data_IF_251480917963
#
_entry.id   IF_251480917963
#
_cell.length_a   1.000
_cell.length_b   1.000
_cell.length_c   1.000
_cell.angle_alpha   90.00
_cell.angle_beta   90.00
_cell.angle_gamma   90.00
#
_symmetry.space_group_name_H-M   'P 1'
#
loop_
_entity.id
_entity.type
_entity.pdbx_description
1 polymer ?
#
# COMPACT_ATOMS: atom_id res chain seq x y z
N UNK A 1 24.85 26.95 21.21
CA UNK A 1 25.85 25.91 21.18
C UNK A 1 24.58 24.30 20.60
N UNK A 2 24.40 24.24 19.66
CA UNK A 2 23.62 22.84 19.55
C UNK A 2 23.52 21.89 20.55
N UNK A 3 22.49 21.32 21.03
CA UNK A 3 22.72 20.33 21.92
C UNK A 3 23.57 18.70 20.99
N UNK A 4 23.81 18.09 21.68
CA UNK A 4 24.71 16.81 21.39
C UNK A 4 23.17 15.36 21.50
N UNK A 5 23.14 14.52 20.63
CA UNK A 5 22.65 13.60 20.84
C UNK A 5 22.29 13.26 21.82
N UNK A 6 23.03 12.83 22.69
CA UNK A 6 23.17 12.26 23.86
C UNK A 6 22.52 13.24 24.87
N UNK A 7 22.41 14.07 24.99
CA UNK A 7 21.05 15.45 25.46
C UNK A 7 20.06 15.37 25.07
N UNK A 8 19.95 15.61 23.96
CA UNK A 8 18.69 15.46 23.39
C UNK A 8 18.00 13.79 23.78
N UNK A 9 18.38 12.95 23.82
CA UNK A 9 18.04 11.41 23.81
C UNK A 9 17.26 11.51 25.33
N UNK A 10 17.86 12.18 26.27
CA UNK A 10 16.93 12.13 27.90
C UNK A 10 15.77 13.59 27.24
N UNK A 11 15.79 14.28 26.88
CA UNK A 11 14.48 15.34 26.73
C UNK A 11 13.32 14.19 25.28
N UNK A 12 13.99 13.38 24.85
CA UNK A 12 12.95 11.95 24.21
C UNK A 12 12.03 11.42 25.27
N UNK A 13 12.44 11.20 26.63
CA UNK A 13 11.68 10.96 27.51
C UNK A 13 10.21 11.51 28.46
N UNK A 14 10.66 12.38 27.96
CA UNK A 14 9.19 13.78 27.52
C UNK A 14 8.28 13.49 26.46
N UNK A 15 8.87 13.10 25.05
CA UNK A 15 8.33 12.69 23.94
C UNK A 15 6.72 12.13 24.07
N UNK A 16 6.46 11.12 24.91
CA UNK A 16 5.08 10.62 24.93
C UNK A 16 3.93 11.62 26.00
N UNK A 17 4.45 12.73 26.67
CA UNK A 17 3.50 14.04 26.58
C UNK A 17 3.21 14.84 25.76
N UNK A 18 4.03 15.26 25.21
CA UNK A 18 4.22 15.91 23.74
C UNK A 18 3.47 15.38 22.75
N UNK A 19 3.54 14.04 22.51
CA UNK A 19 3.02 13.51 21.22
C UNK A 19 1.53 12.95 21.33
N UNK A 20 0.99 13.09 22.49
CA UNK A 20 -0.27 12.90 23.49
C UNK A 20 -1.56 13.90 23.31
N UNK A 21 -0.64 15.21 23.28
CA UNK A 21 -1.46 16.17 22.71
C UNK A 21 -2.14 16.33 20.94
N UNK A 22 -1.13 15.65 20.56
CA UNK A 22 -1.92 15.60 19.07
C UNK A 22 -3.20 14.85 18.92
N UNK A 23 -3.23 13.83 20.12
CA UNK A 23 -4.45 13.10 20.31
C UNK A 23 -5.58 13.67 21.46
N UNK A 24 -5.39 14.70 21.57
CA UNK A 24 -6.09 15.41 22.79
C UNK A 24 -7.45 16.06 22.22
N UNK A 25 -8.64 15.59 22.24
CA UNK A 25 -9.84 16.10 22.04
C UNK A 25 -10.56 17.02 22.68
N UNK A 26 -9.58 17.38 23.82
CA UNK A 26 -10.29 18.54 24.41
C UNK A 26 -9.82 20.19 23.75
N UNK A 27 -8.38 19.83 23.39
CA UNK A 27 -7.95 20.78 22.90
C UNK A 27 -8.68 21.54 20.84
N UNK A 28 -8.96 22.53 21.15
CA UNK A 28 -9.59 23.27 20.13
C UNK A 28 -8.54 23.13 18.56
N UNK A 29 -9.89 22.66 17.61
CA UNK A 29 -8.80 22.02 16.38
C UNK A 29 -7.65 22.52 15.44
N UNK A 30 -7.64 24.03 15.89
CA UNK A 30 -6.77 25.22 15.06
C UNK A 30 -5.46 24.72 15.68
N UNK A 31 -6.19 25.33 16.89
CA UNK A 31 -4.68 25.36 18.15
C UNK A 31 -4.10 23.40 17.66
N UNK A 32 -4.60 22.12 17.94
CA UNK A 32 -4.42 20.97 17.69
C UNK A 32 -3.59 20.85 16.21
N UNK A 33 -4.31 21.46 15.33
CA UNK A 33 -3.22 21.12 13.99
C UNK A 33 -2.42 22.00 14.07
N UNK A 34 -2.05 23.20 14.42
CA UNK A 34 -0.89 23.71 14.14
C UNK A 34 0.12 23.37 15.04
N UNK A 35 0.04 22.90 16.62
CA UNK A 35 0.28 21.96 17.41
C UNK A 35 1.15 20.83 15.91
N UNK A 36 0.48 20.00 15.81
CA UNK A 36 0.62 18.83 15.03
C UNK A 36 1.83 19.75 13.61
N UNK A 37 1.46 20.40 13.22
CA UNK A 37 2.24 20.78 12.01
C UNK A 37 3.68 20.93 12.73
N UNK A 38 3.94 21.92 13.73
CA UNK A 38 5.37 22.16 14.79
C UNK A 38 5.83 21.52 14.66
N UNK A 39 5.29 20.17 15.43
CA UNK A 39 5.59 19.03 16.30
C UNK A 39 5.99 17.83 15.39
N UNK A 40 5.21 17.92 14.16
CA UNK A 40 6.15 17.12 12.97
C UNK A 40 7.23 17.87 12.02
N UNK A 41 7.42 18.77 12.01
CA UNK A 41 8.55 19.26 12.04
C UNK A 41 9.63 19.40 12.20
N UNK A 42 9.15 20.10 13.66
CA UNK A 42 10.15 19.91 14.86
C UNK A 42 11.14 18.27 14.56
N UNK A 43 10.28 17.18 14.55
CA UNK A 43 10.46 15.94 14.24
C UNK A 43 11.52 16.04 13.16
N UNK A 44 10.83 16.05 12.22
CA UNK A 44 11.68 16.05 10.89
C UNK A 44 13.37 16.05 10.90
N UNK A 45 13.14 18.22 11.85
CA UNK A 45 14.58 18.68 11.67
C UNK A 45 15.69 17.71 12.38
N UNK A 46 14.67 17.13 13.68
CA UNK A 46 15.50 16.62 14.54
C UNK A 46 16.54 15.18 14.45
N UNK A 47 15.22 14.44 13.58
CA UNK A 47 16.12 13.49 12.58
C UNK A 47 17.16 13.75 11.74
N UNK A 48 17.00 14.77 10.69
CA UNK A 48 17.19 15.52 10.05
C UNK A 48 19.28 15.36 10.25
N UNK A 49 19.12 16.35 11.45
CA UNK A 49 19.89 17.13 12.03
C UNK A 49 21.06 16.09 13.01
N UNK A 50 20.33 14.94 13.64
CA UNK A 50 20.74 13.86 14.48
C UNK A 50 21.08 12.73 13.91
N UNK A 51 20.32 11.66 13.35
CA UNK A 51 20.75 10.33 12.41
C UNK A 51 20.87 10.39 11.79
N UNK A 52 21.88 9.08 11.56
CA UNK A 52 22.90 9.12 10.36
C UNK A 52 21.77 8.99 8.79
N UNK A 53 22.30 9.49 7.80
CA UNK A 53 22.01 9.11 6.66
C UNK A 53 21.86 7.91 6.31
N UNK A 54 22.49 6.61 6.39
CA UNK A 54 22.10 4.89 6.66
C UNK A 54 21.97 4.87 8.09
N UNK A 55 21.30 4.04 8.32
CA UNK A 55 21.07 3.63 9.61
C UNK A 55 22.34 2.64 9.82
N UNK A 56 23.22 1.98 8.77
CA UNK A 56 24.51 1.69 9.19
C UNK A 56 25.20 2.17 8.75
N UNK A 57 25.34 3.31 9.03
CA UNK A 57 26.39 4.45 9.29
C UNK A 57 27.35 4.11 10.69
N UNK A 58 26.90 4.01 11.56
CA UNK A 58 27.34 3.88 13.17
C UNK A 58 27.76 2.51 13.53
N UNK A 59 28.98 2.83 13.39
CA UNK A 59 29.87 1.42 13.97
C UNK A 59 28.92 0.51 15.47
N UNK A 60 28.51 -0.61 15.42
CA UNK A 60 27.94 -1.40 16.62
C UNK A 60 29.06 -1.02 17.80
N UNK A 61 28.78 -0.52 18.94
CA UNK A 61 29.51 -0.97 20.25
C UNK A 61 30.40 1.16 20.25
N UNK A 62 30.18 1.87 19.25
CA UNK A 62 30.69 3.11 19.41
C UNK A 62 29.23 3.62 20.26
N UNK A 63 29.76 5.05 20.78
CA UNK A 63 28.89 5.63 21.44
C UNK A 63 27.63 6.78 20.51
N UNK A 64 28.18 6.79 19.29
CA UNK A 64 27.11 7.45 18.11
C UNK A 64 26.05 6.36 17.86
N UNK A 65 26.24 5.08 18.01
CA UNK A 65 25.17 3.64 17.82
C UNK A 65 24.68 3.95 18.94
N UNK A 66 24.76 3.94 20.23
CA UNK A 66 24.28 3.68 21.47
C UNK A 66 23.17 4.61 21.29
N UNK A 67 23.67 5.72 21.20
CA UNK A 67 23.31 7.51 21.33
C UNK A 67 21.81 7.03 20.24
N UNK A 68 22.17 6.78 19.08
CA UNK A 68 20.78 6.95 18.01
C UNK A 68 20.02 5.40 17.85
N UNK A 69 20.87 4.03 18.70
CA UNK A 69 19.70 3.17 19.30
C UNK A 69 18.64 3.78 20.17
N UNK A 70 19.17 4.22 21.22
CA UNK A 70 18.63 5.05 22.13
C UNK A 70 17.53 5.85 22.11
N UNK A 71 17.61 6.93 21.02
CA UNK A 71 16.43 7.65 20.52
C UNK A 71 16.00 7.30 19.47
N UNK A 72 16.04 5.96 18.57
CA UNK A 72 14.89 5.51 18.35
C UNK A 72 13.79 4.15 18.97
N UNK A 73 14.48 3.84 20.21
CA UNK A 73 13.78 2.91 20.90
C UNK A 73 12.80 3.83 21.52
N UNK A 74 13.97 5.53 22.25
CA UNK A 74 12.41 6.28 23.04
C UNK A 74 11.34 6.64 22.02
N UNK A 75 11.35 6.94 20.65
CA UNK A 75 10.68 7.09 19.49
C UNK A 75 9.29 6.02 19.68
N UNK A 76 10.44 5.10 19.34
CA UNK A 76 9.52 3.46 19.27
C UNK A 76 8.33 3.77 21.01
N UNK A 77 9.10 3.69 22.23
CA UNK A 77 8.42 3.79 23.26
C UNK A 77 7.09 4.46 23.45
N UNK A 78 7.54 6.06 23.02
CA UNK A 78 6.67 6.97 22.56
C UNK A 78 5.79 7.04 22.14
N UNK A 79 6.00 6.30 20.23
CA UNK A 79 4.35 5.96 19.56
C UNK A 79 3.55 4.93 20.97
N UNK A 80 3.80 4.12 21.55
CA UNK A 80 3.40 3.23 21.78
C UNK A 80 2.05 3.41 22.96
N UNK A 81 3.33 4.41 23.83
CA UNK A 81 2.36 5.15 24.75
C UNK A 81 1.43 6.09 24.86
N UNK A 82 1.49 6.81 23.39
CA UNK A 82 1.01 8.13 23.18
C UNK A 82 -0.01 7.40 22.14
N UNK A 83 0.02 6.92 21.34
CA UNK A 83 -0.81 6.27 19.93
C UNK A 83 -0.79 7.81 19.40
N UNK A 84 0.21 8.82 19.40
CA UNK A 84 0.38 9.53 18.18
C UNK A 84 0.72 9.12 17.22
N UNK A 85 0.21 9.72 15.68
CA UNK A 85 0.03 9.25 14.43
C UNK A 85 0.92 9.88 13.60
N UNK A 86 1.40 11.25 14.42
CA UNK A 86 2.76 11.89 14.15
C UNK A 86 3.97 11.03 14.20
N UNK A 87 4.50 10.59 15.06
CA UNK A 87 5.60 9.37 15.54
C UNK A 87 5.34 7.65 14.97
N UNK A 88 3.84 7.65 14.45
CA UNK A 88 3.85 6.73 13.18
C UNK A 88 4.39 6.97 12.22
N UNK A 89 3.70 8.50 11.61
CA UNK A 89 4.23 8.84 10.24
C UNK A 89 5.76 8.97 9.97
N UNK A 90 6.23 9.56 11.35
CA UNK A 90 7.84 9.67 11.28
C UNK A 90 8.50 8.10 10.74
N UNK A 91 7.97 7.30 11.80
CA UNK A 91 9.11 5.96 11.91
C UNK A 91 8.42 5.21 10.18
N UNK A 92 7.72 5.57 9.51
CA UNK A 92 7.50 5.02 8.66
C UNK A 92 8.00 5.38 7.34
N UNK A 93 8.20 6.57 7.59
CA UNK A 93 9.20 7.43 6.53
C UNK A 93 10.67 7.12 6.76
N UNK A 94 11.28 6.96 7.82
CA UNK A 94 12.30 6.17 8.18
C UNK A 94 12.73 5.06 8.05
N UNK A 95 11.98 3.74 7.87
CA UNK A 95 11.95 2.55 7.28
C UNK A 95 11.81 2.70 5.83
N UNK A 96 10.72 3.43 4.90
CA UNK A 96 10.76 3.35 3.64
C UNK A 96 11.64 3.84 3.46
N UNK A 97 12.65 5.01 3.57
CA UNK A 97 13.78 5.43 2.78
C UNK A 97 14.96 4.73 2.68
N UNK A 98 15.13 3.38 3.30
CA UNK A 98 16.19 2.12 2.98
C UNK A 98 15.65 1.51 2.72
N UNK A 99 16.45 0.68 1.85
CA UNK A 99 16.38 -0.89 1.64
C UNK A 99 16.41 -1.65 2.65
N UNK A 100 17.59 -1.47 3.66
CA UNK A 100 17.23 -2.53 4.95
C UNK A 100 17.52 -1.60 6.11
N UNK A 101 16.73 -1.56 7.03
CA UNK A 101 16.97 -0.80 8.15
C UNK A 101 17.37 -1.28 9.29
N UNK A 102 18.37 -1.10 10.27
CA UNK A 102 18.64 -1.74 11.35
C UNK A 102 17.70 -2.23 12.08
N UNK A 103 16.77 -1.60 12.69
CA UNK A 103 16.17 -1.25 13.37
C UNK A 103 14.09 -1.34 12.91
N UNK A 104 14.50 -2.07 11.69
CA UNK A 104 13.48 -2.77 10.85
C UNK A 104 12.41 -3.28 11.79
N UNK A 105 12.69 -4.82 12.31
CA UNK A 105 12.13 -5.64 13.16
C UNK A 105 11.62 -4.92 14.53
N UNK A 106 12.08 -3.78 15.17
CA UNK A 106 11.74 -3.60 16.33
C UNK A 106 10.76 -2.26 15.97
N UNK A 107 10.90 -1.53 15.06
CA UNK A 107 10.03 -1.11 14.73
C UNK A 107 8.48 -1.56 13.79
N UNK A 108 8.37 -2.24 13.23
CA UNK A 108 7.37 -2.92 13.02
C UNK A 108 6.45 -3.55 13.88
N UNK A 109 7.70 -4.28 14.90
CA UNK A 109 6.48 -4.45 16.30
C UNK A 109 6.15 -3.75 16.79
N UNK A 110 6.77 -2.25 16.82
CA UNK A 110 6.16 -1.05 18.00
C UNK A 110 4.75 -0.72 17.31
N UNK A 111 5.07 -0.65 15.41
CA UNK A 111 3.74 -0.33 14.70
C UNK A 111 2.64 -1.17 14.98
N UNK A 112 2.75 -2.59 14.93
CA UNK A 112 1.92 -3.53 14.90
C UNK A 112 1.22 -3.18 16.59
N UNK A 113 1.59 -2.78 17.54
CA UNK A 113 1.28 -2.88 19.04
C UNK A 113 0.60 -1.26 19.08
N UNK A 114 0.94 -0.53 18.50
CA UNK A 114 0.15 1.18 17.96
C UNK A 114 -1.41 0.62 17.77
N UNK A 115 -0.99 -0.04 16.61
CA UNK A 115 -2.46 -0.61 15.45
C UNK A 115 -3.24 -1.02 16.58
N UNK A 116 -2.84 -2.00 17.13
CA UNK A 116 -3.66 -3.23 17.92
C UNK A 116 -4.47 -1.84 19.21
N UNK A 117 -3.49 -1.11 19.24
CA UNK A 117 -3.95 -0.53 20.67
C UNK A 117 -4.93 0.55 19.97
N UNK A 118 -5.19 1.13 19.20
CA UNK A 118 -6.00 2.05 18.49
C UNK A 118 -7.60 1.51 18.76
N UNK A 119 -7.61 0.09 18.31
CA UNK A 119 -8.56 -0.34 18.92
C UNK A 119 -9.80 0.10 18.31
N UNK A 120 -10.31 1.04 18.09
CA UNK A 120 -11.43 1.80 17.00
C UNK A 120 -11.34 2.26 15.84
N UNK A 121 -12.70 1.67 15.42
CA UNK A 121 -13.09 1.99 14.02
C UNK A 121 -12.87 2.96 13.11
N UNK A 122 -13.03 3.83 13.95
CA UNK A 122 -12.63 5.52 12.66
C UNK A 122 -10.82 5.92 12.75
N UNK A 123 -10.70 5.17 13.89
CA UNK A 123 -8.92 5.52 13.99
C UNK A 123 -8.15 4.69 13.19
N UNK A 124 -8.44 3.03 12.99
CA UNK A 124 -8.13 2.59 12.34
C UNK A 124 -8.77 2.56 10.77
N UNK A 125 -9.57 2.83 10.28
CA UNK A 125 -9.99 3.54 9.03
C UNK A 125 -9.32 4.94 8.67
N UNK A 126 -9.17 5.89 9.40
CA UNK A 126 -7.98 6.92 9.26
C UNK A 126 -6.72 6.14 8.82
N UNK A 127 -5.76 5.52 9.60
CA UNK A 127 -4.65 4.90 9.16
C UNK A 127 -4.87 4.29 7.72
N UNK A 128 -5.73 3.28 7.65
CA UNK A 128 -5.81 2.84 6.48
C UNK A 128 -6.20 3.61 5.18
N UNK A 129 -6.59 4.77 5.57
CA UNK A 129 -6.83 5.76 4.43
C UNK A 129 -5.39 6.89 4.24
N UNK A 130 -5.10 7.31 4.83
CA UNK A 130 -3.18 7.29 5.17
C UNK A 130 -2.42 6.17 4.25
N UNK A 131 -2.64 5.03 4.63
CA UNK A 131 -1.76 4.05 3.79
C UNK A 131 -2.22 4.25 2.49
N UNK A 132 -3.54 4.42 1.98
CA UNK A 132 -3.83 4.26 0.84
C UNK A 132 -3.14 5.67 -0.26
N UNK A 133 -3.34 6.77 0.84
CA UNK A 133 -2.52 7.94 0.45
C UNK A 133 -1.04 7.46 -0.43
N UNK A 134 -0.04 6.79 0.64
CA UNK A 134 0.90 6.77 0.38
C UNK A 134 1.05 5.87 -0.80
N UNK A 135 0.37 4.71 -0.83
CA UNK A 135 0.64 3.67 -1.69
C UNK A 135 0.05 4.06 -3.13
N UNK A 136 -0.38 5.22 -3.38
CA UNK A 136 -1.58 5.96 -4.50
C UNK A 136 -0.75 6.92 -4.78
N UNK A 137 0.42 7.60 -3.93
CA UNK A 137 1.32 8.84 -4.38
C UNK A 137 -0.14 10.18 -4.43
N UNK A 138 -0.75 9.62 -3.41
CA UNK A 138 -1.46 10.83 -2.42
C UNK A 138 -0.86 11.60 -1.89
N UNK A 139 0.19 10.92 -0.93
CA UNK A 139 1.10 11.66 -0.23
C UNK A 139 2.40 12.24 -0.61
N UNK A 140 2.46 13.44 -0.18
CA UNK A 140 3.73 14.08 -1.11
C UNK A 140 5.11 13.34 -0.29
N UNK A 141 5.28 12.72 1.30
CA UNK A 141 6.52 13.03 1.70
C UNK A 141 6.87 11.30 1.26
N UNK A 142 6.51 10.75 0.32
CA UNK A 142 6.38 9.29 -0.08
C UNK A 142 6.85 9.19 -1.47
N UNK A 143 8.14 9.31 -1.92
CA UNK A 143 8.32 9.01 -3.31
C UNK A 143 8.42 7.78 -3.70
N UNK A 144 8.43 7.81 -5.06
CA UNK A 144 7.96 6.59 -5.70
C UNK A 144 8.73 5.38 -5.66
N UNK A 145 9.84 5.64 -5.18
CA UNK A 145 10.87 4.36 -4.42
C UNK A 145 10.21 3.91 -3.19
N UNK A 146 9.77 5.15 -2.19
CA UNK A 146 9.56 4.76 -1.22
C UNK A 146 8.48 4.07 -0.96
N UNK A 147 7.53 3.98 -2.23
CA UNK A 147 5.84 3.33 -1.61
C UNK A 147 6.18 1.68 -1.70
N UNK A 148 7.07 0.96 -2.83
CA UNK A 148 7.32 -0.22 -2.66
C UNK A 148 7.73 -0.78 -1.45
N UNK A 149 8.76 0.16 -1.02
CA UNK A 149 9.45 -0.30 0.13
C UNK A 149 8.40 -0.45 1.31
N UNK A 150 7.57 0.59 1.58
CA UNK A 150 6.55 0.76 2.15
C UNK A 150 5.45 -0.40 2.09
N UNK A 151 5.14 -0.91 0.75
CA UNK A 151 3.92 -1.87 0.44
C UNK A 151 4.86 -3.39 1.00
N UNK A 152 6.45 -3.70 1.00
CA UNK A 152 6.94 -4.93 1.04
C UNK A 152 7.29 -4.66 2.54
N UNK A 153 7.55 -3.96 3.40
CA UNK A 153 8.24 -4.23 4.69
C UNK A 153 6.82 -3.85 5.97
N UNK A 154 6.18 -3.28 5.12
CA UNK A 154 5.01 -2.58 6.31
C UNK A 154 3.61 -3.15 5.87
N UNK A 155 2.93 -2.60 5.11
CA UNK A 155 1.66 -2.43 5.00
C UNK A 155 1.22 -3.66 4.74
N UNK A 156 1.15 -4.77 4.16
CA UNK A 156 1.19 -6.24 4.34
C UNK A 156 0.87 -6.90 5.63
N UNK A 157 2.48 -6.41 6.65
CA UNK A 157 2.31 -6.88 8.05
C UNK A 157 1.49 -6.33 9.03
N UNK A 158 1.20 -5.01 8.35
CA UNK A 158 0.37 -4.09 9.12
C UNK A 158 -1.02 -4.46 9.04
N UNK A 159 -1.90 -5.03 8.09
CA UNK A 159 -3.12 -4.91 7.60
C UNK A 159 -3.92 -6.76 8.37
N UNK A 160 -2.29 -7.01 8.78
CA UNK A 160 -2.51 -8.30 9.80
C UNK A 160 -2.91 -8.00 11.25
N UNK A 161 -3.05 -6.48 11.88
CA UNK A 161 -3.30 -6.19 12.99
C UNK A 161 -4.68 -5.31 13.09
N UNK A 162 -4.66 -5.31 11.89
CA UNK A 162 -6.10 -4.54 11.83
C UNK A 162 -7.41 -5.13 12.10
N UNK A 163 -8.48 -4.64 12.60
CA UNK A 163 -10.16 -5.41 12.80
C UNK A 163 -10.53 -6.00 11.36
N UNK A 164 -10.80 -7.64 11.46
CA UNK A 164 -11.54 -8.21 9.77
C UNK A 164 -12.74 -6.52 9.69
N UNK A 165 -13.78 -6.58 10.62
CA UNK A 165 -14.89 -5.62 10.15
C UNK A 165 -14.37 -4.36 9.68
N UNK A 166 -13.13 -3.76 10.08
CA UNK A 166 -12.75 -2.26 9.49
C UNK A 166 -12.24 -2.78 8.25
N UNK A 167 -11.15 -3.38 7.79
CA UNK A 167 -10.91 -4.14 6.81
C UNK A 167 -11.90 -3.98 5.99
N UNK A 168 -13.02 -4.77 6.30
CA UNK A 168 -14.34 -4.73 4.95
C UNK A 168 -14.65 -3.61 4.69
N UNK A 169 -15.18 -2.76 5.53
CA UNK A 169 -15.14 -1.62 5.33
C UNK A 169 -14.23 -0.53 4.18
N UNK A 170 -13.28 -0.73 4.76
CA UNK A 170 -12.15 -0.10 3.86
C UNK A 170 -12.18 -0.56 2.27
N UNK A 171 -12.30 -1.64 2.32
CA UNK A 171 -12.42 -2.54 0.68
C UNK A 171 -13.45 -2.32 -0.19
N UNK A 172 -14.62 -2.74 0.75
CA UNK A 172 -15.76 -1.68 0.27
C UNK A 172 -15.06 -0.20 0.08
N UNK A 173 -15.05 1.07 0.22
CA UNK A 173 -14.32 2.48 -0.04
C UNK A 173 -13.96 2.02 -1.37
N UNK A 174 -12.86 1.30 -0.99
CA UNK A 174 -11.48 1.51 -2.59
C UNK A 174 -11.90 0.19 -3.43
N UNK A 175 -12.38 -0.84 -3.75
CA UNK A 175 -12.65 -1.68 -4.33
C UNK A 175 -12.65 -0.91 -5.78
N UNK A 176 -13.38 -0.16 -5.96
CA UNK A 176 -13.69 0.22 -7.34
C UNK A 176 -12.45 1.06 -7.52
N UNK A 177 -11.91 1.88 -6.78
CA UNK A 177 -10.38 3.07 -7.42
C UNK A 177 -9.57 1.94 -7.45
N UNK A 178 -9.85 0.66 -6.86
CA UNK A 178 -8.37 -0.56 -6.69
C UNK A 178 -8.42 -1.08 -8.02
N UNK A 179 -9.34 -1.52 -8.61
CA UNK A 179 -10.01 -2.32 -10.05
C UNK A 179 -10.25 -1.49 -10.97
N UNK A 180 -10.97 -0.37 -11.48
CA UNK A 180 -11.56 0.75 -11.78
C UNK A 180 -10.14 1.23 -12.54
N UNK A 181 -9.79 2.37 -11.44
CA UNK A 181 -8.55 3.48 -11.64
C UNK A 181 -7.06 3.02 -11.56
N UNK A 182 -7.06 1.85 -10.93
CA UNK A 182 -5.47 0.98 -11.24
C UNK A 182 -5.35 -0.06 -11.96
N UNK A 183 -6.66 -1.07 -11.80
CA UNK A 183 -6.36 -2.02 -13.15
C UNK A 183 -6.63 -1.94 -14.11
N UNK A 184 -7.62 -0.91 -14.50
CA UNK A 184 -7.71 -0.43 -16.08
C UNK A 184 -6.89 -0.18 -17.06
N UNK A 185 -5.84 0.80 -16.08
CA UNK A 185 -4.47 1.25 -16.62
C UNK A 185 -3.94 0.51 -17.97
N UNK A 186 -4.05 1.15 -18.96
CA UNK A 186 -3.38 0.29 -20.08
C UNK A 186 -1.68 0.82 -19.63
N UNK A 187 -0.89 -0.15 -19.81
CA UNK A 187 0.57 0.04 -19.58
C UNK A 187 1.13 0.38 -21.10
N UNK A 188 1.13 1.68 -21.00
CA UNK A 188 2.23 2.26 -22.39
C UNK A 188 3.65 2.35 -22.02
N UNK A 189 4.13 1.29 -22.82
CA UNK A 189 5.60 1.50 -22.45
C UNK A 189 6.52 2.64 -23.48
N UNK A 190 5.52 2.93 -23.64
CA UNK A 190 6.42 4.92 -24.35
C UNK A 190 6.45 5.29 -23.56
N UNK A 191 5.56 5.30 -22.65
CA UNK A 191 5.27 6.60 -21.03
C UNK A 191 6.93 6.27 -20.13
N UNK A 192 7.88 6.55 -20.61
CA UNK A 192 8.81 6.04 -19.57
C UNK A 192 8.82 6.73 -18.15
N UNK A 193 7.95 8.02 -18.12
CA UNK A 193 8.26 8.83 -16.86
C UNK A 193 7.08 8.51 -15.94
N UNK A 194 6.03 7.74 -16.56
CA UNK A 194 4.45 7.87 -15.68
C UNK A 194 4.81 5.81 -15.53
N UNK A 195 5.05 5.30 -16.27
CA UNK A 195 5.09 3.88 -16.14
C UNK A 195 5.52 3.23 -15.06
N UNK A 196 6.63 3.91 -14.03
CA UNK A 196 7.01 3.31 -12.96
C UNK A 196 5.65 3.29 -12.15
N UNK A 197 5.00 4.49 -11.98
CA UNK A 197 3.93 4.59 -11.23
C UNK A 197 2.94 3.55 -11.05
N UNK A 198 2.51 3.65 -12.46
CA UNK A 198 1.69 2.54 -12.96
C UNK A 198 1.69 1.20 -12.67
N UNK A 199 3.29 0.60 -12.79
CA UNK A 199 3.70 -0.64 -12.80
C UNK A 199 3.51 -0.90 -11.00
N UNK A 200 4.10 -0.02 -10.30
CA UNK A 200 3.85 0.42 -8.42
C UNK A 200 2.49 0.66 -8.67
N UNK A 201 1.32 1.19 -8.50
CA UNK A 201 0.21 1.12 -8.51
C UNK A 201 -0.64 -0.05 -8.66
N UNK A 202 -0.57 -0.55 -9.57
CA UNK A 202 -0.76 -2.22 -10.31
C UNK A 202 -0.26 -3.26 -9.40
N UNK A 203 0.91 -3.27 -9.23
CA UNK A 203 1.52 -4.27 -7.71
C UNK A 203 0.94 -4.21 -6.72
N UNK A 204 0.56 -2.80 -6.01
CA UNK A 204 0.55 -2.53 -4.71
C UNK A 204 -1.07 -3.32 -4.56
N UNK A 205 -2.12 -2.73 -5.97
CA UNK A 205 -3.30 -2.96 -6.27
C UNK A 205 -3.65 -4.54 -5.95
N UNK A 206 -2.35 -5.91 -6.66
CA UNK A 206 -2.98 -6.97 -6.68
C UNK A 206 -2.18 -7.50 -5.32
N UNK A 207 -1.36 -6.99 -5.28
CA UNK A 207 -1.28 -7.76 -3.60
C UNK A 207 -1.73 -7.06 -2.43
N UNK A 208 -2.95 -6.30 -2.31
CA UNK A 208 -3.58 -5.63 -1.67
C UNK A 208 -5.51 -6.68 -1.94
N UNK A 209 -5.52 -7.02 -2.91
CA UNK A 209 -6.59 -8.22 -3.20
C UNK A 209 -6.38 -9.56 -3.33
N UNK A 210 -5.04 -9.39 -3.24
CA UNK A 210 -4.60 -11.25 -2.79
C UNK A 210 -4.73 -11.56 -1.55
N UNK A 211 -4.46 -10.33 -0.41
CA UNK A 211 -4.67 -10.04 0.80
C UNK A 211 -5.84 -10.21 1.46
N UNK A 212 -7.04 -9.62 1.11
CA UNK A 212 -7.98 -9.42 1.23
C UNK A 212 -9.02 -10.84 0.57
N UNK A 213 -8.67 -11.46 -0.52
CA UNK A 213 -8.86 -12.51 -1.23
C UNK A 213 -9.12 -14.10 -0.03
N UNK A 214 -7.58 -13.71 0.75
CA UNK A 214 -6.94 -14.61 1.49
C UNK A 214 -7.65 -14.48 3.06
N UNK A 215 -8.15 -13.41 3.58
CA UNK A 215 -8.86 -12.98 4.90
C UNK A 215 -10.32 -13.13 4.91
N UNK A 216 -10.77 -12.45 3.48
CA UNK A 216 -12.13 -12.87 3.53
C UNK A 216 -13.04 -14.25 2.83
N UNK A 217 -13.93 -14.38 3.57
CA UNK A 217 -14.81 -15.26 3.13
C UNK A 217 -15.28 -15.37 1.91
N UNK A 218 -15.60 -16.43 1.03
CA UNK A 218 -16.46 -16.14 -0.02
C UNK A 218 -17.66 -15.27 0.05
N UNK A 219 -19.10 -15.36 0.83
CA UNK A 219 -19.47 -15.12 0.74
C UNK A 219 -19.59 -12.80 1.22
N UNK A 220 -18.06 -12.68 1.44
CA UNK A 220 -17.97 -11.41 1.59
C UNK A 220 -17.70 -10.93 0.02
N UNK A 221 -16.66 -11.50 -0.41
CA UNK A 221 -16.45 -10.87 -1.90
C UNK A 221 -17.07 -11.77 -3.10
N UNK A 222 -18.01 -13.17 -3.30
CA UNK A 222 -18.23 -14.09 -4.45
C UNK A 222 -19.81 -14.01 -3.71
N UNK A 223 -21.20 -14.06 -4.79
CA UNK A 223 -22.31 -14.26 -4.33
C UNK A 223 -23.55 -13.24 -4.21
N UNK A 224 -24.84 -13.31 -4.53
CA UNK A 224 -25.57 -12.49 -4.63
C UNK A 224 -25.59 -11.49 -3.18
N UNK A 225 -25.41 -12.08 -2.01
CA UNK A 225 -25.57 -11.48 -0.68
C UNK A 225 -24.04 -10.56 -0.56
N UNK A 226 -22.90 -10.61 -1.33
CA UNK A 226 -21.56 -10.21 -0.94
C UNK A 226 -21.76 -8.27 -1.17
N UNK A 227 -21.84 -7.97 0.30
CA UNK A 227 -21.96 -6.45 0.18
C UNK A 227 -20.55 -5.96 -0.60
N UNK A 228 -19.47 -6.37 -0.53
CA UNK A 228 -17.99 -5.91 -1.50
C UNK A 228 -18.67 -6.25 -2.94
N UNK A 229 -19.37 -7.13 -3.66
CA UNK A 229 -18.88 -7.38 -4.98
C UNK A 229 -20.64 -6.56 -5.58
N UNK A 230 -21.46 -5.88 -4.83
CA UNK A 230 -22.77 -4.95 -4.71
C UNK A 230 -21.80 -3.88 -5.01
N UNK A 231 -21.08 -3.37 -4.20
CA UNK A 231 -20.79 -2.12 -4.12
C UNK A 231 -19.58 -1.71 -5.78
N UNK A 232 -19.10 -3.04 -6.01
CA UNK A 232 -18.28 -3.03 -7.22
C UNK A 232 -19.46 -2.83 -8.79
N UNK A 233 -20.17 -3.78 -8.48
CA UNK A 233 -21.37 -4.14 -9.35
C UNK A 233 -22.53 -2.33 -9.44
N UNK A 234 -22.70 -2.35 -8.85
CA UNK A 234 -23.19 -0.26 -8.54
C UNK A 234 -22.61 0.49 -9.45
N UNK A 235 -21.07 0.63 -9.08
CA UNK A 235 -20.31 1.75 -9.51
C UNK A 235 -19.95 1.13 -11.03
N UNK A 236 -19.67 0.20 -11.60
CA UNK A 236 -19.68 -0.17 -12.45
C UNK A 236 -21.05 -0.12 -13.87
N UNK A 237 -21.91 -0.53 -12.53
CA UNK A 237 -22.97 0.08 -13.63
C UNK A 237 -23.49 1.86 -13.91
N UNK A 238 -23.05 2.58 -12.95
CA UNK A 238 -23.19 4.11 -13.34
C UNK A 238 -22.53 4.43 -14.12
N UNK A 239 -21.28 3.84 -13.97
CA UNK A 239 -20.27 4.37 -15.12
C UNK A 239 -20.55 3.90 -16.42
N UNK A 240 -21.37 2.75 -16.72
CA UNK A 240 -21.79 1.91 -18.35
C UNK A 240 -22.62 3.24 -18.42
N UNK A 241 -24.19 3.76 -17.37
CA UNK A 241 -24.90 4.69 -17.85
C UNK A 241 -24.48 5.82 -17.88
N UNK A 242 -23.64 6.46 -17.30
CA UNK A 242 -22.99 7.21 -17.24
C UNK A 242 -22.69 7.47 -18.95
N UNK A 243 -21.77 6.81 -19.34
CA UNK A 243 -20.69 6.59 -20.83
C UNK A 243 -22.23 6.64 -21.83
N UNK A 244 -22.93 5.55 -21.68
CA UNK A 244 -24.37 5.82 -22.63
C UNK A 244 -25.15 7.06 -22.84
N UNK A 245 -24.98 7.89 -21.43
CA UNK A 245 -25.43 9.24 -21.82
C UNK A 245 -24.15 10.28 -22.57
N UNK A 246 -23.46 9.81 -22.29
CA UNK A 246 -22.53 11.11 -22.71
C UNK A 246 -21.92 10.72 -24.13
N UNK A 247 -22.75 9.03 -25.26
CA UNK A 247 -21.73 8.92 -26.01
C UNK A 247 -20.78 8.40 -26.29
N UNK A 248 -20.21 8.23 -24.84
CA UNK A 248 -18.38 6.95 -24.85
C UNK A 248 -18.53 6.12 -25.15
N UNK A 249 -17.77 5.30 -26.29
CA UNK A 249 -17.80 4.04 -26.15
C UNK A 249 -16.96 3.28 -25.19
N UNK A 250 -17.59 2.39 -25.10
CA UNK A 250 -16.59 1.26 -24.11
C UNK A 250 -15.52 0.80 -24.67
N UNK A 251 -14.30 1.15 -23.98
CA UNK A 251 -12.71 0.28 -24.20
C UNK A 251 -13.33 -1.10 -24.53
N UNK A 252 -12.54 -1.35 -25.29
CA UNK A 252 -12.41 -2.91 -26.15
C UNK A 252 -12.14 -4.03 -24.77
N UNK A 253 -11.32 -3.02 -24.02
CA UNK A 253 -10.97 -4.12 -22.75
C UNK A 253 -11.67 -3.84 -21.49
N UNK A 254 -13.24 -3.57 -21.25
CA UNK A 254 -14.12 -3.73 -20.64
C UNK A 254 -14.80 -4.47 -20.23
N UNK A 255 -14.78 -5.02 -19.55
CA UNK A 255 -15.80 -6.06 -19.66
C UNK A 255 -17.31 -5.66 -18.89
N UNK A 256 -17.71 -6.39 -19.81
CA UNK A 256 -19.63 -5.91 -20.01
C UNK A 256 -20.33 -6.69 -18.26
N UNK A 257 -20.83 -5.96 -17.78
CA UNK A 257 -21.79 -6.80 -16.34
C UNK A 257 -23.29 -6.73 -17.14
N UNK A 258 -23.76 -7.54 -16.21
CA UNK A 258 -25.03 -8.54 -16.56
C UNK A 258 -25.71 -7.08 -16.50
N UNK A 259 -27.27 -7.06 -16.95
CA UNK A 259 -28.22 -6.41 -16.55
C UNK A 259 -28.53 -6.58 -15.12
N UNK A 260 -28.35 -7.40 -14.30
CA UNK A 260 -29.07 -7.98 -13.24
C UNK A 260 -27.57 -8.33 -12.75
N UNK A 261 -27.65 -8.29 -10.73
CA UNK A 261 -25.87 -8.77 -10.47
C UNK A 261 -26.38 -10.43 -10.50
N UNK A 262 -25.35 -11.12 -10.62
CA UNK A 262 -25.00 -12.36 -10.23
C UNK A 262 -24.24 -13.18 -9.07
N UNK A 263 -23.49 -11.86 -8.31
CA UNK A 263 -22.44 -11.51 -7.68
C UNK A 263 -20.53 -11.88 -7.75
N UNK A 264 -20.76 -12.51 -9.09
CA UNK A 264 -19.46 -12.83 -9.69
C UNK A 264 -18.73 -11.79 -10.29
N UNK A 265 -19.73 -10.44 -10.52
CA UNK A 265 -19.21 -9.74 -11.60
C UNK A 265 -17.32 -9.34 -10.85
N UNK A 266 -17.10 -8.41 -9.38
CA UNK A 266 -15.68 -8.13 -9.38
C UNK A 266 -14.65 -9.42 -9.38
N UNK A 267 -15.17 -10.50 -8.88
CA UNK A 267 -14.02 -11.89 -9.01
C UNK A 267 -13.95 -12.37 -10.62
N UNK A 268 -14.69 -12.20 -11.35
CA UNK A 268 -14.60 -11.77 -13.47
C UNK A 268 -13.71 -11.17 -13.52
N UNK A 269 -14.17 -9.75 -13.03
CA UNK A 269 -13.27 -8.51 -13.74
C UNK A 269 -11.67 -8.73 -12.83
N UNK A 270 -11.70 -9.44 -11.80
CA UNK A 270 -10.07 -9.20 -11.15
C UNK A 270 -9.12 -10.13 -11.89
N UNK A 271 -10.16 -11.42 -12.13
CA UNK A 271 -9.39 -12.49 -12.86
C UNK A 271 -8.97 -12.37 -14.41
N UNK A 272 -9.96 -11.67 -14.60
CA UNK A 272 -9.62 -11.42 -16.46
C UNK A 272 -8.14 -10.06 -16.35
N UNK A 273 -8.10 -9.35 -15.36
CA UNK A 273 -7.16 -8.20 -15.24
C UNK A 273 -5.97 -9.43 -15.13
N UNK A 274 -5.62 -9.82 -14.03
CA UNK A 274 -4.64 -10.63 -13.81
C UNK A 274 -4.28 -11.35 -14.70
N UNK A 275 -4.85 -12.23 -15.76
CA UNK A 275 -4.79 -12.65 -16.96
C UNK A 275 -3.91 -11.82 -17.51
N UNK A 276 -4.67 -10.87 -17.59
CA UNK A 276 -4.05 -9.70 -18.85
C UNK A 276 -2.53 -9.45 -18.44
N UNK A 277 -2.26 -9.65 -17.48
CA UNK A 277 -0.79 -9.38 -17.12
C UNK A 277 0.34 -10.38 -17.28
N UNK A 278 0.05 -11.44 -17.46
CA UNK A 278 0.69 -12.80 -17.81
C UNK A 278 2.01 -12.59 -18.90
N UNK A 279 3.27 -12.44 -18.64
CA UNK A 279 4.19 -11.93 -19.42
C UNK A 279 4.19 -13.60 -20.27
N UNK A 280 4.55 -13.19 -21.71
CA UNK A 280 4.44 -13.85 -22.33
C UNK A 280 5.87 -13.53 -23.60
N UNK A 281 6.19 -14.08 -24.43
CA UNK A 281 7.63 -13.90 -24.59
C UNK A 281 7.71 -13.13 -26.24
N UNK A 282 6.20 -12.97 -26.40
CA UNK A 282 6.29 -11.43 -27.15
C UNK A 282 6.29 -9.82 -26.51
N UNK A 283 5.74 -9.82 -25.26
CA UNK A 283 5.65 -8.42 -24.54
C UNK A 283 7.10 -8.64 -24.21
N UNK A 284 7.67 -9.87 -23.58
CA UNK A 284 9.53 -9.33 -23.14
C UNK A 284 10.32 -8.59 -24.84
N UNK A 285 10.19 -9.69 -25.69
CA UNK A 285 10.53 -9.27 -26.72
C UNK A 285 10.53 -7.00 -27.63
N UNK A 286 9.20 -6.59 -27.20
CA UNK A 286 8.54 -5.92 -27.44
C UNK A 286 9.25 -5.08 -26.58
N UNK A 287 9.27 -5.29 -25.08
CA UNK A 287 9.78 -4.72 -23.75
C UNK A 287 11.59 -4.30 -24.20
N UNK A 288 11.97 -5.51 -24.47
CA UNK A 288 13.80 -5.36 -25.08
C UNK A 288 13.65 -4.08 -25.84
N UNK A 289 13.06 -3.95 -26.77
CA UNK A 289 13.18 -3.28 -28.02
C UNK A 289 12.19 -1.78 -28.15
N UNK A 290 11.47 -1.41 -26.78
CA UNK A 290 11.18 -0.22 -26.28
C UNK A 290 12.29 0.37 -25.86
N UNK A 291 12.77 -0.41 -24.21
CA UNK A 291 14.02 0.12 -23.51
C UNK A 291 15.34 0.35 -24.17
N UNK A 292 15.64 -0.09 -25.20
CA UNK A 292 16.50 0.24 -26.17
C UNK A 292 17.50 1.36 -25.64
N UNK A 293 16.98 2.82 -25.52
CA UNK A 293 17.17 3.82 -25.42
C UNK A 293 17.86 4.24 -23.75
N UNK A 294 17.44 3.28 -23.07
CA UNK A 294 17.29 3.54 -21.61
C UNK A 294 18.60 3.13 -20.84
N UNK A 295 18.76 3.26 -19.90
CA UNK A 295 20.44 3.26 -18.85
C UNK A 295 20.40 1.51 -19.22
N UNK A 296 20.84 1.06 -18.70
CA UNK A 296 21.13 -0.42 -18.17
C UNK A 296 20.80 -0.66 -16.92
N UNK A 297 20.80 0.17 -15.90
CA UNK A 297 20.51 0.29 -14.45
C UNK A 297 18.75 0.39 -14.26
N UNK A 298 18.02 1.81 -15.11
CA UNK A 298 17.09 1.84 -15.60
C UNK A 298 16.21 0.74 -16.26
N UNK A 299 16.68 0.18 -16.98
CA UNK A 299 16.03 -1.28 -17.89
C UNK A 299 15.99 -2.23 -16.61
N UNK A 300 16.97 -2.35 -15.93
CA UNK A 300 16.92 -3.50 -14.97
C UNK A 300 15.69 -3.29 -13.96
N UNK A 301 15.55 -2.17 -13.75
CA UNK A 301 14.75 -1.70 -12.50
C UNK A 301 12.99 -2.06 -13.34
N UNK A 302 12.78 -1.33 -14.57
CA UNK A 302 11.62 -1.51 -14.90
C UNK A 302 11.18 -2.92 -15.24
N UNK A 303 12.32 -3.70 -15.64
CA UNK A 303 11.98 -5.01 -16.10
C UNK A 303 12.26 -5.72 -14.54
N UNK A 304 12.67 -5.75 -13.87
CA UNK A 304 12.03 -6.24 -12.55
C UNK A 304 10.89 -5.35 -11.69
N UNK A 305 10.04 -4.38 -12.25
CA UNK A 305 8.90 -4.04 -11.95
C UNK A 305 7.70 -4.97 -12.76
N UNK A 306 8.13 -4.89 -13.97
CA UNK A 306 7.07 -5.74 -14.76
C UNK A 306 7.10 -7.12 -14.17
N UNK A 307 8.60 -8.34 -13.97
CA UNK A 307 8.22 -9.29 -13.13
C UNK A 307 7.37 -9.51 -11.76
N UNK A 308 7.85 -8.26 -10.91
CA UNK A 308 6.90 -8.24 -9.96
C UNK A 308 5.59 -8.04 -10.04
N UNK A 309 4.80 -7.55 -11.52
CA UNK A 309 3.68 -7.11 -11.52
C UNK A 309 3.20 -8.54 -11.94
N UNK A 310 3.50 -9.62 -12.82
CA UNK A 310 3.16 -10.69 -13.35
C UNK A 310 3.35 -11.64 -12.28
N UNK A 311 4.18 -11.71 -10.61
CA UNK A 311 4.10 -12.50 -9.79
C UNK A 311 2.83 -12.48 -8.74
N UNK A 312 2.62 -10.68 -8.89
CA UNK A 312 1.80 -9.94 -8.11
C UNK A 312 0.37 -10.36 -8.81
N UNK A 313 0.18 -10.39 -10.27
CA UNK A 313 -0.92 -11.14 -10.28
C UNK A 313 -1.37 -12.14 -10.00
N UNK A 314 -0.56 -13.06 -10.55
CA UNK A 314 -0.28 -14.62 -10.46
C UNK A 314 -0.89 -14.99 -8.93
N UNK A 315 -0.32 -14.32 -7.84
CA UNK A 315 -0.33 -14.29 -6.59
C UNK A 315 -1.89 -14.29 -5.91
N UNK A 316 -2.61 -12.96 -6.78
CA UNK A 316 -3.91 -12.38 -6.42
C UNK A 316 -4.58 -13.75 -7.06
N UNK A 317 -4.31 -13.93 -8.65
CA UNK A 317 -5.74 -15.10 -9.15
C UNK A 317 -5.63 -16.53 -8.58
N UNK A 318 -4.47 -16.85 -7.76
CA UNK A 318 -4.85 -17.76 -7.35
C UNK A 318 -5.44 -17.65 -6.00
N UNK A 319 -5.36 -16.60 -5.16
CA UNK A 319 -6.16 -16.43 -3.75
C UNK A 319 -7.29 -16.27 -4.16
N UNK A 320 -7.94 -15.18 -5.21
CA UNK A 320 -8.99 -15.70 -5.48
C UNK A 320 -9.75 -17.06 -5.83
N UNK A 321 -9.06 -17.65 -6.45
CA UNK A 321 -9.66 -18.95 -7.20
C UNK A 321 -9.57 -20.00 -5.96
N UNK A 322 -8.39 -19.68 -5.22
CA UNK A 322 -8.86 -20.73 -3.55
C UNK A 322 -9.98 -19.98 -2.95
N UNK A 323 -10.50 -19.05 -2.53
CA UNK A 323 -11.37 -18.35 -2.18
C UNK A 323 -12.62 -18.45 -2.43
N UNK A 324 -13.57 -18.61 -4.42
CA UNK A 324 -14.19 -18.74 -4.33
C UNK A 324 -14.72 -19.81 -5.40
N UNK A 325 -13.61 -20.56 -5.88
CA UNK A 325 -13.85 -21.92 -6.26
C UNK A 325 -13.61 -23.36 -5.54
N UNK A 326 -14.49 -24.29 -6.19
CA UNK A 326 -14.30 -25.59 -5.71
C UNK A 326 -14.19 -26.80 -6.57
N UNK A 327 -14.06 -26.28 -7.79
CA UNK A 327 -14.13 -27.18 -9.01
C UNK A 327 -12.93 -27.00 -9.36
N UNK A 328 -12.20 -28.39 -9.76
CA UNK A 328 -10.36 -28.61 -10.25
C UNK A 328 -10.47 -27.80 -11.55
N UNK A 329 -11.25 -28.21 -12.69
CA UNK A 329 -11.82 -27.78 -13.66
C UNK A 329 -11.48 -26.09 -14.21
N UNK A 330 -11.40 -25.74 -13.22
CA UNK A 330 -11.47 -23.71 -13.02
C UNK A 330 -9.65 -23.80 -13.11
N UNK A 331 -9.34 -24.00 -11.82
CA UNK A 331 -8.20 -24.11 -11.89
C UNK A 331 -7.32 -24.58 -13.32
N UNK A 332 -7.84 -25.71 -13.73
CA UNK A 332 -7.16 -25.85 -15.56
C UNK A 332 -6.90 -24.96 -16.28
N UNK A 333 -8.56 -24.25 -16.16
CA UNK A 333 -8.78 -23.29 -17.07
C UNK A 333 -8.39 -21.87 -17.17
N UNK A 334 -8.19 -21.61 -15.52
CA UNK A 334 -7.58 -20.10 -15.32
C UNK A 334 -6.01 -20.02 -15.27
N UNK A 335 -5.48 -21.32 -14.70
CA UNK A 335 -3.96 -20.82 -14.50
C UNK A 335 -3.32 -21.62 -15.44
N UNK A 336 -3.73 -23.19 -15.86
CA UNK A 336 -2.86 -23.79 -17.11
C UNK A 336 -3.05 -23.57 -18.33
N UNK A 337 -4.49 -23.63 -18.56
CA UNK A 337 -5.12 -23.03 -20.03
C UNK A 337 -4.09 -21.92 -20.47
N UNK A 338 -2.53 -21.86 -20.65
CA UNK A 338 -2.25 -20.78 -21.87
C UNK A 338 -2.64 -21.37 -22.95
N UNK A 339 -4.00 -20.39 -23.31
CA UNK A 339 -3.93 -20.37 -25.11
C UNK A 339 -2.67 -20.20 -25.89
N UNK A 340 -2.28 -21.20 -26.33
CA UNK A 340 -0.94 -20.53 -27.10
C UNK A 340 -0.94 -20.33 -28.40
N UNK A 341 -2.12 -20.07 -28.69
CA UNK A 341 -2.97 -19.31 -30.35
C UNK A 341 -3.58 -18.05 -30.24
N UNK A 342 -3.46 -17.46 -28.36
CA UNK A 342 -3.67 -16.43 -28.83
C UNK A 342 -2.38 -15.33 -28.26
#
# INVERSE_FOLDING_TARGET
>A
KQLNLTFKTRLLDLLPFFASLDTDEDLKEDKRKKWSDDFSRTLHTFTADCFPLKSTEFHKGTQEYHDYQGAIRKILSALELSSSFILFELLIWMLCCEQNHIFEDEILSSINRFIIKLNDHNKQMNLLDYIYSILFGKNILFRIEHRLNALEKFILKMLTSVKKTTLIEFYKKYISSFVIEQLDIKIDLTLTTTITSILINKICTYRFIDYMYTILNKDDVFGLNSSIAKIFYETVKKQEEARKLLNVEMPITAIKIGSTMDGKELTKYVIARARAQFIDGKIIKSMETILTNVTTIEKEMKMNLIRSLAMSSFNCLISILICTQTEAKLYKAFIFDANVSK
#
